data_IF_918626233152
#
_entry.id   IF_918626233152
#
_cell.length_a   1.000
_cell.length_b   1.000
_cell.length_c   1.000
_cell.angle_alpha   90.00
_cell.angle_beta   90.00
_cell.angle_gamma   90.00
#
_symmetry.space_group_name_H-M   'P 1'
#
loop_
_entity.id
_entity.type
_entity.pdbx_description
1 polymer ?
#
# COMPACT_ATOMS: atom_id res chain seq x y z
N UNK A 1 -1.15 -0.79 -34.02
CA UNK A 1 -1.14 -0.65 -32.68
C UNK A 1 0.78 0.06 -32.28
N UNK A 2 0.89 1.16 -31.86
CA UNK A 2 2.53 1.81 -31.42
C UNK A 2 2.57 1.03 -30.37
N UNK A 3 2.04 0.87 -29.58
CA UNK A 3 2.32 0.37 -27.99
C UNK A 3 2.12 -1.09 -27.54
N UNK A 4 2.55 -2.24 -28.35
CA UNK A 4 1.62 -3.51 -28.26
C UNK A 4 1.94 -4.38 -26.49
N UNK A 5 2.32 -3.35 -25.65
CA UNK A 5 2.87 -3.68 -24.83
C UNK A 5 2.17 -3.29 -23.68
N UNK A 6 1.20 -2.51 -23.97
CA UNK A 6 0.45 -1.84 -23.21
C UNK A 6 -0.84 -3.21 -21.76
N UNK A 7 -1.35 -3.98 -22.58
CA UNK A 7 -2.29 -5.00 -22.71
C UNK A 7 -1.68 -5.72 -21.23
N UNK A 8 -0.47 -5.80 -21.83
CA UNK A 8 0.48 -7.42 -21.00
C UNK A 8 0.92 -6.56 -19.74
N UNK A 9 1.17 -5.46 -19.41
CA UNK A 9 1.37 -4.97 -18.51
C UNK A 9 0.61 -4.37 -17.45
N UNK A 10 -0.40 -4.14 -17.91
CA UNK A 10 -1.83 -3.57 -17.44
C UNK A 10 -2.25 -4.89 -16.63
N UNK A 11 -2.40 -5.75 -17.36
CA UNK A 11 -3.44 -7.44 -17.28
C UNK A 11 -1.75 -7.79 -15.76
N UNK A 12 -0.60 -8.14 -16.53
CA UNK A 12 0.36 -8.27 -15.09
C UNK A 12 -0.10 -7.68 -13.92
N UNK A 13 -0.06 -6.14 -14.25
CA UNK A 13 0.04 -5.65 -13.00
C UNK A 13 -1.62 -5.70 -12.57
N UNK A 14 -2.80 -6.13 -13.17
CA UNK A 14 -4.21 -6.35 -12.35
C UNK A 14 -4.01 -7.34 -11.23
N UNK A 15 -3.36 -8.66 -11.96
CA UNK A 15 -3.06 -9.78 -10.93
C UNK A 15 -1.93 -9.55 -9.77
N UNK A 16 -0.69 -8.78 -9.80
CA UNK A 16 -0.42 -8.54 -9.05
C UNK A 16 -0.71 -8.02 -7.53
N UNK A 17 -1.44 -6.88 -8.09
CA UNK A 17 -2.01 -6.14 -6.99
C UNK A 17 -3.12 -7.04 -6.18
N UNK A 18 -3.78 -7.99 -6.58
CA UNK A 18 -4.40 -8.73 -5.93
C UNK A 18 -3.73 -9.67 -5.13
N UNK A 19 -2.53 -9.76 -5.57
CA UNK A 19 -1.89 -11.20 -4.74
C UNK A 19 -2.08 -10.71 -3.16
N UNK A 20 -1.52 -9.12 -2.83
CA UNK A 20 -1.37 -8.84 -1.13
C UNK A 20 -3.20 -8.56 -0.62
N UNK A 21 -4.18 -8.49 -1.31
CA UNK A 21 -5.69 -8.35 -1.04
C UNK A 21 -5.57 -9.26 0.18
N UNK A 22 -5.51 -10.45 0.40
CA UNK A 22 -6.24 -11.46 1.36
C UNK A 22 -5.36 -11.19 2.54
N UNK A 23 -4.36 -10.43 3.01
CA UNK A 23 -3.44 -10.31 4.19
C UNK A 23 -3.67 -8.69 4.05
N UNK A 24 -4.24 -8.11 3.41
CA UNK A 24 -4.70 -6.51 3.86
C UNK A 24 -5.78 -6.97 4.59
N UNK A 25 -6.73 -7.54 3.89
CA UNK A 25 -7.90 -7.89 4.68
C UNK A 25 -8.00 -8.01 5.91
N UNK A 26 -6.95 -9.10 6.26
CA UNK A 26 -7.41 -9.62 7.61
C UNK A 26 -6.95 -8.55 8.21
N UNK A 27 -6.04 -7.76 7.88
CA UNK A 27 -5.09 -6.95 8.80
C UNK A 27 -6.41 -5.70 9.24
N UNK A 28 -7.49 -5.50 8.27
CA UNK A 28 -8.23 -4.55 8.32
C UNK A 28 -7.99 -3.23 8.19
N UNK A 29 -7.32 -2.93 6.93
CA UNK A 29 -6.48 -1.83 6.38
C UNK A 29 -7.15 -1.52 5.71
N UNK A 30 -8.02 -0.36 5.61
CA UNK A 30 -9.37 0.03 4.66
C UNK A 30 -8.65 1.10 3.88
N UNK A 31 -7.36 1.98 4.31
CA UNK A 31 -7.13 2.71 3.12
C UNK A 31 -5.88 1.75 2.26
N UNK A 32 -5.10 0.82 2.52
CA UNK A 32 -4.64 0.43 1.39
C UNK A 32 -5.44 -0.90 0.71
N UNK A 33 -6.54 -1.41 1.36
CA UNK A 33 -7.48 -2.22 0.67
C UNK A 33 -8.06 -1.36 -0.38
N UNK A 34 -8.19 -0.11 -0.01
CA UNK A 34 -9.26 0.87 -0.94
C UNK A 34 -7.86 1.09 -2.15
N UNK A 35 -6.98 1.34 -1.83
CA UNK A 35 -5.70 1.72 -2.96
C UNK A 35 -6.03 0.21 -3.82
N UNK A 36 -5.93 -0.61 -3.35
CA UNK A 36 -5.39 -1.95 -4.03
C UNK A 36 -6.96 -2.36 -4.98
N UNK A 37 -8.00 -1.43 -4.63
CA UNK A 37 -9.10 -1.74 -5.55
C UNK A 37 -9.48 -0.53 -6.78
N UNK A 38 -8.76 0.65 -5.91
CA UNK A 38 -8.58 1.57 -7.42
C UNK A 38 -7.33 1.49 -8.31
N UNK A 39 -6.27 0.64 -8.19
CA UNK A 39 -5.06 0.46 -8.97
C UNK A 39 -5.77 -0.90 -9.89
N UNK A 40 -6.61 -1.77 -9.28
CA UNK A 40 -7.20 -2.66 -9.85
C UNK A 40 -7.92 -2.32 -11.11
N UNK A 41 -9.18 -1.40 -10.68
CA UNK A 41 -9.97 -0.56 -11.24
C UNK A 41 -8.92 0.23 -12.79
N UNK A 42 -8.18 0.71 -12.15
CA UNK A 42 -7.18 1.59 -13.38
C UNK A 42 -6.38 0.64 -13.97
N UNK A 43 -5.93 -0.44 -14.17
CA UNK A 43 -5.33 -1.26 -14.56
C UNK A 43 -6.52 -2.45 -15.79
N UNK A 44 -7.66 -2.83 -15.29
CA UNK A 44 -8.45 -3.14 -15.67
C UNK A 44 -9.38 -1.91 -17.09
N UNK A 45 -9.30 -0.71 -16.85
CA UNK A 45 -9.82 0.18 -17.48
C UNK A 45 -8.36 0.37 -18.79
N UNK A 46 -7.08 0.52 -18.32
CA UNK A 46 -6.44 0.95 -19.47
C UNK A 46 -6.30 -0.58 -20.00
N UNK A 47 -6.48 -1.73 -19.66
CA UNK A 47 -6.28 -2.94 -20.28
C UNK A 47 -7.35 -2.89 -21.38
N UNK A 48 -8.47 -2.49 -20.99
CA UNK A 48 -9.52 -2.86 -22.03
C UNK A 48 -9.09 -2.21 -23.00
N UNK A 49 -9.38 -0.51 -22.42
CA UNK A 49 -9.33 0.78 -23.94
C UNK A 49 -7.78 -0.16 -24.46
N UNK A 50 -6.95 -0.31 -24.10
CA UNK A 50 -5.88 -0.66 -24.93
C UNK A 50 -5.94 -1.80 -25.78
N UNK A 51 -7.42 -2.82 -25.43
CA UNK A 51 -7.41 -4.22 -26.59
C UNK A 51 -8.55 -2.98 -27.66
N UNK A 52 -9.29 -2.22 -26.93
CA UNK A 52 -10.47 -1.84 -28.37
C UNK A 52 -10.10 -0.33 -29.20
N UNK A 53 -9.24 0.10 -28.70
CA UNK A 53 -8.45 1.43 -29.51
C UNK A 53 -7.37 0.82 -29.84
N UNK A 54 -7.19 -0.21 -29.82
CA UNK A 54 -5.61 -0.44 -30.69
C UNK A 54 -6.23 -0.06 -32.37
N UNK A 55 -5.07 1.43 -32.28
CA UNK A 55 -4.65 1.67 -34.22
C UNK A 55 -6.30 2.41 -34.35
N UNK A 56 -7.13 2.34 -33.64
CA UNK A 56 -8.26 3.16 -33.79
C UNK A 56 -8.86 4.28 -32.90
N UNK A 57 -9.91 5.20 -32.79
CA UNK A 57 -10.24 6.26 -32.46
C UNK A 57 -11.78 6.08 -32.46
N UNK A 58 -12.54 5.43 -32.97
CA UNK A 58 -13.60 4.90 -33.19
C UNK A 58 -14.76 4.63 -31.76
N UNK A 59 -15.83 5.14 -31.51
CA UNK A 59 -16.71 5.06 -30.53
C UNK A 59 -17.33 4.21 -30.57
N UNK A 60 -16.46 2.71 -30.22
CA UNK A 60 -17.59 1.12 -30.12
C UNK A 60 -18.27 0.95 -29.44
N UNK A 61 -17.81 1.99 -28.01
CA UNK A 61 -18.79 1.34 -26.61
C UNK A 61 -19.20 2.77 -25.93
N UNK A 62 -20.17 3.16 -25.89
CA UNK A 62 -20.92 4.43 -25.58
C UNK A 62 -20.33 4.48 -23.72
N UNK A 63 -21.12 3.04 -23.57
CA UNK A 63 -21.61 2.76 -22.52
C UNK A 63 -19.79 2.97 -21.43
N UNK A 64 -19.05 2.00 -21.49
CA UNK A 64 -17.98 1.88 -21.43
C UNK A 64 -16.84 3.02 -21.27
N UNK A 65 -17.19 4.18 -22.48
CA UNK A 65 -15.80 5.23 -22.20
C UNK A 65 -16.75 6.19 -20.99
N UNK A 66 -18.09 6.05 -20.64
CA UNK A 66 -19.01 7.18 -19.29
C UNK A 66 -18.17 6.05 -18.14
N UNK A 67 -18.49 5.05 -18.32
CA UNK A 67 -17.79 4.40 -17.00
C UNK A 67 -16.18 4.83 -16.75
N UNK A 68 -15.18 4.41 -17.71
CA UNK A 68 -13.68 4.15 -17.78
C UNK A 68 -12.92 5.74 -17.74
N UNK A 69 -13.34 6.51 -18.22
CA UNK A 69 -13.24 8.45 -18.59
C UNK A 69 -13.14 8.44 -16.47
N UNK A 70 -14.72 8.39 -16.25
CA UNK A 70 -14.82 8.85 -14.50
C UNK A 70 -13.42 7.44 -13.55
N UNK A 71 -13.51 6.96 -14.24
CA UNK A 71 -12.54 6.16 -13.61
C UNK A 71 -11.01 6.32 -13.65
N UNK A 72 -10.68 6.39 -14.18
CA UNK A 72 -9.43 7.28 -14.61
C UNK A 72 -9.57 8.83 -13.76
N UNK A 73 -10.42 9.30 -13.93
CA UNK A 73 -10.46 10.64 -13.46
C UNK A 73 -10.37 10.74 -11.82
N UNK A 74 -11.05 9.42 -11.32
CA UNK A 74 -11.27 9.60 -9.98
C UNK A 74 -9.80 9.26 -8.93
N UNK A 75 -9.13 8.27 -9.84
CA UNK A 75 -7.98 8.03 -9.57
C UNK A 75 -7.03 9.43 -8.92
N UNK A 76 -7.13 10.19 -9.67
CA UNK A 76 -6.05 11.90 -9.32
C UNK A 76 -6.20 12.15 -7.81
N UNK A 77 -7.75 11.59 -7.24
CA UNK A 77 -8.29 11.93 -5.88
C UNK A 77 -8.18 11.01 -5.17
N UNK A 78 -8.49 9.64 -5.33
CA UNK A 78 -8.18 8.55 -4.69
C UNK A 78 -7.18 8.17 -4.21
N UNK A 79 -6.09 8.21 -5.14
CA UNK A 79 -4.40 7.78 -4.62
C UNK A 79 -3.84 8.84 -3.51
N UNK A 80 -4.14 9.81 -3.20
CA UNK A 80 -3.55 10.59 -2.41
C UNK A 80 -4.40 10.37 -1.10
N UNK A 81 -5.58 10.48 -1.70
CA UNK A 81 -6.52 10.10 -0.62
C UNK A 81 -6.38 9.00 0.27
N UNK A 82 -6.32 7.74 -0.02
CA UNK A 82 -5.66 6.78 0.46
C UNK A 82 -4.41 7.19 1.18
N UNK A 83 -3.67 7.34 0.46
CA UNK A 83 -2.21 7.87 0.97
C UNK A 83 -1.84 8.61 1.97
N UNK A 84 -3.10 9.91 2.21
CA UNK A 84 -3.22 10.91 3.62
C UNK A 84 -4.02 10.19 4.55
N UNK A 85 -4.65 8.82 4.22
CA UNK A 85 -5.50 8.37 5.52
C UNK A 85 -4.86 7.54 5.97
N UNK A 86 -3.91 7.15 5.33
CA UNK A 86 -2.56 5.61 5.46
C UNK A 86 -1.81 6.60 6.77
N UNK A 87 -1.08 7.62 6.45
CA UNK A 87 -0.10 8.30 6.87
C UNK A 87 -0.93 9.02 8.46
N UNK A 88 -1.87 9.39 8.49
CA UNK A 88 -3.16 9.84 9.42
C UNK A 88 -2.91 8.81 10.24
N UNK A 89 -2.99 7.46 9.72
CA UNK A 89 -4.01 6.35 10.62
C UNK A 89 -1.84 5.82 11.55
N UNK A 90 -1.21 6.00 10.47
CA UNK A 90 0.16 5.64 10.77
C UNK A 90 0.81 6.84 12.09
N UNK A 91 0.26 7.83 12.19
CA UNK A 91 0.99 8.87 12.90
C UNK A 91 0.02 8.60 14.09
N UNK A 92 -0.96 8.34 13.93
CA UNK A 92 -1.78 8.02 15.51
C UNK A 92 -1.21 6.75 15.93
N UNK A 93 -1.09 6.01 15.78
CA UNK A 93 0.00 4.65 16.25
C UNK A 93 1.07 4.97 16.85
N UNK A 94 1.71 5.76 15.70
CA UNK A 94 3.32 6.24 16.70
C UNK A 94 3.35 7.63 17.49
N UNK A 95 2.48 7.83 17.65
CA UNK A 95 2.00 9.42 18.83
C UNK A 95 1.45 8.46 20.19
N UNK A 96 1.23 7.05 20.08
CA UNK A 96 0.50 6.57 20.97
C UNK A 96 -0.99 6.79 21.86
N UNK A 97 -1.37 7.76 21.04
CA UNK A 97 -2.86 8.69 21.07
C UNK A 97 -3.99 7.45 21.34
N UNK A 98 -3.53 6.04 20.77
CA UNK A 98 -3.91 4.84 20.82
C UNK A 98 -3.77 3.71 22.22
N UNK A 99 -4.03 4.26 23.09
CA UNK A 99 -3.44 3.68 24.33
C UNK A 99 -4.93 2.56 24.57
N UNK A 100 -6.03 2.70 23.94
CA UNK A 100 -7.10 1.65 24.53
C UNK A 100 -7.45 1.02 23.32
N UNK A 101 -7.59 -0.33 22.60
CA UNK A 101 -7.77 -0.76 21.27
C UNK A 101 -9.75 -1.02 21.93
N UNK A 102 -10.52 -0.12 21.07
CA UNK A 102 -12.05 -0.42 21.70
C UNK A 102 -12.55 -0.69 20.22
N UNK A 103 -13.63 -1.32 20.32
CA UNK A 103 -14.74 -1.43 18.95
C UNK A 103 -15.12 -0.45 18.34
N UNK A 104 -15.77 0.32 18.93
CA UNK A 104 -16.15 2.05 18.90
C UNK A 104 -15.30 2.50 18.37
N UNK A 105 -13.58 2.81 18.52
CA UNK A 105 -12.47 3.30 17.59
C UNK A 105 -12.60 2.87 16.48
N UNK A 106 -12.01 1.23 16.51
CA UNK A 106 -12.47 0.68 15.41
C UNK A 106 -13.44 0.85 14.19
N UNK A 107 -14.85 1.04 14.63
CA UNK A 107 -15.61 1.31 13.86
C UNK A 107 -15.41 2.84 13.15
N UNK A 108 -15.01 3.85 14.43
CA UNK A 108 -15.34 5.15 13.79
C UNK A 108 -13.99 5.50 13.00
N UNK A 109 -12.70 4.85 13.15
CA UNK A 109 -11.42 4.69 12.28
C UNK A 109 -11.98 4.19 10.86
N UNK A 110 -12.70 2.93 10.97
CA UNK A 110 -13.56 2.13 9.14
C UNK A 110 -14.30 3.40 8.62
N UNK A 111 -15.29 4.04 9.17
CA UNK A 111 -15.99 5.17 8.68
C UNK A 111 -15.04 6.06 7.72
N UNK A 112 -14.50 6.53 9.25
CA UNK A 112 -13.32 7.66 8.76
C UNK A 112 -12.40 7.66 7.47
N UNK A 113 -12.04 6.35 7.41
CA UNK A 113 -10.83 5.55 6.47
C UNK A 113 -11.59 5.31 4.57
N UNK A 114 -13.08 5.03 5.23
CA UNK A 114 -13.86 4.85 3.84
C UNK A 114 -14.12 6.15 3.48
N UNK A 115 -14.95 6.99 4.44
CA UNK A 115 -15.29 8.46 4.14
C UNK A 115 -14.31 9.25 3.12
N UNK A 116 -12.91 9.22 3.93
CA UNK A 116 -11.40 9.67 2.66
C UNK A 116 -10.58 8.99 1.65
N UNK A 117 -10.99 7.53 1.49
CA UNK A 117 -10.70 6.33 0.58
C UNK A 117 -11.59 6.45 -0.73
N UNK A 118 -13.08 6.69 -0.23
CA UNK A 118 -13.80 6.29 -1.42
C UNK A 118 -15.11 7.82 -1.78
N UNK A 119 -15.46 8.18 -0.82
CA UNK A 119 -16.39 9.22 -0.43
C UNK A 119 -15.86 10.23 -1.09
N UNK A 120 -14.53 10.78 -0.36
CA UNK A 120 -14.07 12.26 -0.75
C UNK A 120 -14.01 12.04 -2.54
N UNK A 121 -12.77 11.26 -2.69
CA UNK A 121 -12.61 11.16 -4.61
C UNK A 121 -14.33 11.29 -5.55
N UNK A 122 -15.38 10.57 -5.25
CA UNK A 122 -16.24 10.56 -5.98
C UNK A 122 -17.18 12.08 -5.64
N UNK A 123 -16.66 12.79 -4.15
CA UNK A 123 -17.74 14.00 -4.46
C UNK A 123 -16.24 14.82 -5.07
N UNK A 124 -15.14 14.88 -5.02
CA UNK A 124 -14.20 15.62 -5.77
C UNK A 124 -13.80 15.77 -7.32
N UNK A 125 -14.39 14.25 -7.90
CA UNK A 125 -14.44 14.32 -9.26
C UNK A 125 -16.03 14.76 -9.63
N UNK A 126 -17.10 14.62 -8.77
CA UNK A 126 -18.46 15.25 -9.01
C UNK A 126 -17.98 16.82 -9.36
N UNK A 127 -17.25 17.44 -8.82
CA UNK A 127 -17.02 19.09 -8.74
C UNK A 127 -16.19 18.74 -9.92
N UNK A 128 -15.60 18.14 -10.67
CA UNK A 128 -14.66 18.26 -12.06
C UNK A 128 -15.66 18.10 -13.20
N UNK A 129 -17.10 18.22 -12.98
CA UNK A 129 -17.98 18.87 -13.58
C UNK A 129 -18.24 19.99 -14.12
N UNK A 130 -17.55 20.82 -13.31
CA UNK A 130 -17.61 22.33 -13.04
C UNK A 130 -16.82 23.00 -14.26
N UNK A 131 -15.46 22.26 -14.60
CA UNK A 131 -14.90 22.07 -16.11
C UNK A 131 -14.36 21.44 -16.86
N UNK A 132 -15.72 20.48 -17.00
CA UNK A 132 -15.91 19.23 -18.30
C UNK A 132 -16.32 20.09 -19.28
N UNK A 133 -15.76 20.22 -20.34
CA UNK A 133 -16.47 20.96 -21.34
C UNK A 133 -17.47 20.09 -22.34
N UNK A 134 -17.10 18.55 -22.48
CA UNK A 134 -18.31 17.64 -23.09
C UNK A 134 -17.98 16.41 -22.46
N UNK A 135 -18.63 15.54 -23.17
CA UNK A 135 -19.24 14.08 -22.41
C UNK A 135 -17.94 13.19 -22.48
N UNK A 136 -16.67 12.90 -23.36
CA UNK A 136 -15.69 11.88 -23.12
C UNK A 136 -14.72 12.70 -24.32
N UNK A 137 -13.27 11.63 -24.40
CA UNK A 137 -12.61 12.13 -25.36
C UNK A 137 -12.47 10.70 -25.63
N UNK A 138 -11.76 9.88 -26.95
CA UNK A 138 -11.24 9.07 -27.25
C UNK A 138 -9.88 9.35 -28.19
N UNK A 139 -8.82 9.12 -27.81
CA UNK A 139 -7.48 8.93 -28.39
C UNK A 139 -6.83 8.04 -29.27
N UNK A 140 -6.74 7.77 -29.76
CA UNK A 140 -6.30 6.55 -30.64
C UNK A 140 -5.20 5.93 -29.89
N UNK A 141 -5.71 4.65 -29.76
CA UNK A 141 -4.14 4.01 -29.19
C UNK A 141 -4.06 4.06 -27.88
N UNK A 142 -4.78 5.05 -26.69
CA UNK A 142 -5.24 5.34 -25.20
C UNK A 142 -6.54 4.86 -25.05
N UNK A 143 -7.72 5.27 -25.75
CA UNK A 143 -8.80 4.56 -25.39
C UNK A 143 -9.56 6.04 -24.76
N UNK A 144 -10.45 5.80 -23.95
CA UNK A 144 -11.48 6.97 -23.17
C UNK A 144 -10.89 7.90 -22.41
N UNK A 145 -11.11 8.80 -22.45
CA UNK A 145 -10.62 9.95 -21.66
C UNK A 145 -11.67 11.02 -21.00
N UNK A 146 -11.66 11.47 -19.66
CA UNK A 146 -12.51 12.50 -19.45
C UNK A 146 -12.11 13.37 -19.99
N UNK A 147 -12.91 14.70 -20.45
CA UNK A 147 -12.73 15.78 -21.66
C UNK A 147 -12.86 16.91 -19.96
N UNK A 148 -11.49 17.99 -20.05
CA UNK A 148 -11.50 18.95 -19.21
C UNK A 148 -11.36 19.94 -19.80
N UNK A 149 -12.16 21.00 -19.82
CA UNK A 149 -11.69 22.30 -20.21
C UNK A 149 -10.67 23.34 -20.01
N UNK A 150 -9.18 23.43 -20.13
CA UNK A 150 -8.54 24.59 -19.87
C UNK A 150 -8.57 24.95 -19.82
N UNK A 151 -8.84 25.69 -17.95
CA UNK A 151 -9.08 26.83 -17.66
C UNK A 151 -8.51 26.96 -16.16
N UNK A 152 -8.11 28.46 -15.75
CA UNK A 152 -7.95 28.32 -14.27
C UNK A 152 -8.42 27.07 -13.38
N UNK A 153 -10.08 27.50 -12.84
CA UNK A 153 -10.43 26.09 -12.10
C UNK A 153 -10.14 24.87 -12.64
N UNK A 154 -10.06 24.44 -13.79
CA UNK A 154 -9.49 23.10 -14.03
C UNK A 154 -8.11 23.17 -13.12
N UNK A 155 -7.43 23.58 -13.37
CA UNK A 155 -6.01 23.89 -13.06
C UNK A 155 -6.27 23.64 -11.54
N UNK A 156 -7.09 23.88 -10.58
CA UNK A 156 -6.89 24.11 -9.54
C UNK A 156 -7.35 22.44 -8.91
N UNK A 157 -8.38 22.09 -9.75
CA UNK A 157 -9.27 20.93 -9.49
C UNK A 157 -7.81 20.02 -9.58
N UNK A 158 -7.74 19.67 -10.77
CA UNK A 158 -6.82 19.03 -11.07
C UNK A 158 -5.28 18.55 -10.69
N UNK A 159 -4.84 20.03 -10.35
CA UNK A 159 -3.43 19.66 -9.60
C UNK A 159 -3.64 20.34 -8.56
N UNK A 160 -3.75 21.48 -8.27
CA UNK A 160 -3.63 22.02 -7.02
C UNK A 160 -4.71 21.26 -5.58
N UNK A 161 -5.64 20.56 -5.96
CA UNK A 161 -6.23 20.04 -5.14
C UNK A 161 -6.52 18.37 -4.52
N UNK A 162 -5.29 17.61 -5.19
CA UNK A 162 -4.77 16.51 -5.55
C UNK A 162 -3.32 16.95 -4.76
N UNK A 163 -2.63 17.68 -5.18
CA UNK A 163 -1.26 18.61 -4.85
C UNK A 163 -1.29 18.58 -3.62
N UNK A 164 -2.41 19.34 -3.11
CA UNK A 164 -2.38 20.01 -1.57
C UNK A 164 -2.55 18.53 -0.49
N UNK A 165 -3.64 17.60 -1.19
CA UNK A 165 -4.07 16.24 -0.32
C UNK A 165 -2.15 15.40 -0.25
N UNK A 166 -1.67 15.57 -1.23
CA UNK A 166 -0.17 14.71 -1.18
C UNK A 166 0.91 15.79 0.08
N UNK A 167 0.66 16.94 -0.12
CA UNK A 167 1.27 17.95 1.11
C UNK A 167 1.07 17.50 2.18
N UNK A 168 -0.24 17.21 2.59
CA UNK A 168 -0.78 17.11 4.30
C UNK A 168 -0.53 15.83 4.14
N UNK A 169 -0.66 14.76 3.40
CA UNK A 169 -0.15 13.37 3.41
C UNK A 169 1.81 13.25 4.28
N UNK A 170 2.21 14.02 3.01
CA UNK A 170 3.90 14.16 3.94
C UNK A 170 4.22 15.05 5.01
N UNK A 171 3.27 15.63 5.05
CA UNK A 171 3.64 16.42 6.80
C UNK A 171 3.44 15.29 7.81
N UNK A 172 2.07 14.56 7.64
CA UNK A 172 1.81 13.44 8.49
C UNK A 172 2.74 12.04 8.50
N UNK A 173 3.38 12.19 7.18
CA UNK A 173 4.12 11.13 6.91
C UNK A 173 5.61 11.56 8.23
N UNK A 174 6.13 12.76 8.08
CA UNK A 174 7.12 13.34 8.61
C UNK A 174 7.17 13.18 10.15
N UNK A 175 5.60 13.54 10.60
CA UNK A 175 5.17 13.46 11.91
C UNK A 175 4.67 11.79 12.46
N UNK A 176 4.68 11.00 11.68
CA UNK A 176 5.02 9.77 11.97
C UNK A 176 6.20 9.35 12.02
N UNK A 177 7.22 9.56 10.99
CA UNK A 177 8.28 9.45 11.05
C UNK A 177 9.18 9.79 12.72
N UNK A 178 9.01 10.74 12.83
CA UNK A 178 9.42 11.78 13.89
C UNK A 178 9.04 11.03 15.09
N UNK A 179 7.74 10.82 15.62
CA UNK A 179 7.18 10.07 16.77
C UNK A 179 8.22 8.19 16.64
N UNK A 180 7.75 7.81 15.67
CA UNK A 180 8.77 6.53 15.01
C UNK A 180 10.18 6.74 16.04
N UNK A 181 11.05 7.46 15.34
CA UNK A 181 12.59 8.23 15.69
C UNK A 181 12.84 8.17 17.42
N UNK A 182 11.66 9.03 17.80
CA UNK A 182 11.47 9.12 19.00
C UNK A 182 11.11 7.85 20.05
N UNK A 183 10.34 6.94 19.63
CA UNK A 183 10.00 6.00 21.02
C UNK A 183 10.79 4.73 20.01
N UNK A 184 11.71 4.85 19.29
CA UNK A 184 12.04 3.48 18.54
C UNK A 184 12.53 2.14 19.33
N UNK A 185 12.98 2.52 20.89
CA UNK A 185 13.27 1.46 21.53
C UNK A 185 11.75 0.62 21.94
N UNK A 186 11.06 1.32 22.19
CA UNK A 186 10.20 1.18 22.85
C UNK A 186 8.71 0.53 21.56
N UNK A 187 9.36 0.93 20.43
CA UNK A 187 8.09 0.87 19.57
C UNK A 187 7.59 -0.24 19.07
N UNK A 188 8.46 -1.58 19.17
CA UNK A 188 7.95 -2.52 18.99
C UNK A 188 6.72 -2.97 20.44
N UNK A 189 6.65 -2.62 21.17
CA UNK A 189 5.87 -2.77 22.54
C UNK A 189 4.31 -2.04 21.77
N UNK A 190 4.73 -0.85 22.01
CA UNK A 190 3.59 0.41 21.36
C UNK A 190 2.69 -0.57 20.03
N UNK A 191 3.23 -0.64 18.99
CA UNK A 191 2.72 -1.91 17.67
C UNK A 191 1.83 -3.12 18.32
N UNK A 192 2.70 -3.68 19.53
CA UNK A 192 1.77 -4.76 20.21
C UNK A 192 0.77 -4.62 20.78
N UNK A 193 0.51 -3.43 21.42
CA UNK A 193 -0.55 -2.87 22.16
C UNK A 193 -1.55 -2.51 21.46
N UNK A 194 -1.30 -1.56 20.17
CA UNK A 194 -2.10 -0.75 19.40
C UNK A 194 -2.65 -1.25 18.45
N UNK A 195 -1.33 -2.32 17.70
CA UNK A 195 -2.22 -2.64 16.29
C UNK A 195 -1.22 -4.59 16.07
N UNK A 196 -2.00 -5.13 16.87
CA UNK A 196 -1.40 -6.70 16.76
C UNK A 196 -0.96 -7.47 15.32
N UNK A 197 -1.23 -6.63 14.52
CA UNK A 197 -1.51 -6.82 13.12
C UNK A 197 -0.60 -6.00 12.17
N UNK A 198 0.37 -4.97 12.73
CA UNK A 198 1.09 -3.75 12.49
C UNK A 198 2.38 -4.65 12.65
N UNK A 199 3.53 -5.02 11.88
CA UNK A 199 4.99 -5.02 12.22
C UNK A 199 5.89 -3.62 11.91
N UNK A 200 7.40 -3.27 12.67
CA UNK A 200 8.26 -2.61 11.95
C UNK A 200 8.33 -2.66 10.74
N UNK A 201 8.38 -3.75 10.38
CA UNK A 201 8.70 -3.70 8.56
C UNK A 201 7.24 -3.44 7.94
N UNK A 202 5.95 -3.80 8.14
CA UNK A 202 4.76 -3.29 7.65
C UNK A 202 5.22 -1.41 7.54
N UNK A 203 5.01 -1.26 8.80
CA UNK A 203 5.45 0.27 8.83
C UNK A 203 5.83 0.94 8.13
N UNK A 204 7.13 0.78 8.08
CA UNK A 204 8.08 1.42 7.28
C UNK A 204 7.67 1.42 5.60
N UNK A 205 7.51 -0.03 5.20
CA UNK A 205 6.41 -0.19 4.04
C UNK A 205 5.84 0.82 3.82
N UNK A 206 5.02 0.57 4.62
CA UNK A 206 3.46 1.43 4.29
C UNK A 206 3.96 3.13 4.30
N UNK A 207 4.53 3.58 5.20
CA UNK A 207 5.24 4.61 4.88
C UNK A 207 6.06 4.88 3.59
N UNK A 208 6.90 4.30 2.76
CA UNK A 208 7.79 4.69 2.11
C UNK A 208 6.44 4.52 0.80
N UNK A 209 5.82 3.81 0.77
CA UNK A 209 4.84 3.64 0.00
C UNK A 209 4.10 5.19 -0.34
N UNK A 210 3.44 5.52 1.00
CA UNK A 210 2.72 7.19 0.55
C UNK A 210 3.50 8.08 0.63
N UNK A 211 4.75 7.93 0.59
CA UNK A 211 5.84 8.93 0.54
C UNK A 211 5.92 9.39 -0.82
N UNK A 212 6.47 7.63 -1.39
CA UNK A 212 6.58 7.79 -2.61
C UNK A 212 5.64 8.21 -3.90
N UNK A 213 4.45 7.71 -3.68
CA UNK A 213 3.46 8.09 -4.27
C UNK A 213 2.76 9.83 -4.04
N UNK A 214 2.79 10.66 -2.42
CA UNK A 214 2.75 11.90 -2.66
C UNK A 214 4.12 12.47 -3.21
N UNK A 215 5.31 11.91 -3.50
CA UNK A 215 6.36 12.91 -4.01
C UNK A 215 6.37 12.79 -5.84
N UNK A 216 5.82 11.18 -6.08
CA UNK A 216 5.22 11.88 -7.92
C UNK A 216 4.36 12.17 -7.97
N UNK A 217 3.21 12.30 -7.23
CA UNK A 217 1.68 12.89 -7.19
C UNK A 217 2.12 14.34 -7.49
N UNK A 218 3.07 15.18 -6.39
CA UNK A 218 3.46 16.74 -6.39
C UNK A 218 4.39 16.71 -7.87
N UNK A 219 4.98 15.87 -8.09
CA UNK A 219 6.67 16.13 -9.40
C UNK A 219 5.40 16.02 -10.89
N UNK A 220 4.69 15.43 -10.13
CA UNK A 220 3.64 15.64 -12.00
C UNK A 220 2.80 16.86 -11.54
N UNK A 221 2.17 17.41 -10.80
CA UNK A 221 1.20 18.22 -10.57
C UNK A 221 2.50 19.78 -11.04
N UNK A 222 3.78 19.50 -10.56
CA UNK A 222 4.65 20.55 -10.91
C UNK A 222 5.33 20.39 -12.49
N UNK A 223 5.19 19.17 -13.12
CA UNK A 223 5.81 19.23 -14.55
C UNK A 223 4.54 19.40 -14.88
N UNK A 224 3.05 19.42 -15.16
CA UNK A 224 2.14 19.97 -15.97
C UNK A 224 2.06 21.42 -15.65
N UNK A 225 2.38 21.93 -14.41
CA UNK A 225 1.96 23.30 -14.27
C UNK A 225 3.29 23.95 -15.27
N UNK A 226 4.52 23.78 -15.19
CA UNK A 226 5.53 24.46 -16.30
C UNK A 226 5.78 23.73 -17.44
N UNK A 227 5.36 22.86 -18.14
CA UNK A 227 5.14 22.31 -19.48
C UNK A 227 4.26 23.29 -19.98
N UNK A 228 4.10 24.26 -19.80
CA UNK A 228 3.09 25.17 -21.03
C UNK A 228 3.79 25.55 -22.45
N UNK A 229 4.01 24.95 -23.48
CA UNK A 229 4.05 25.78 -24.55
C UNK A 229 2.62 25.39 -25.62
N UNK A 230 2.02 24.69 -25.82
CA UNK A 230 0.70 24.25 -26.79
C UNK A 230 -0.84 24.99 -26.92
N UNK A 231 -0.99 24.62 -25.61
CA UNK A 231 -2.22 25.13 -25.25
C UNK A 231 -3.01 25.94 -23.87
N UNK A 232 -2.78 27.30 -24.75
CA UNK A 232 -3.16 28.69 -23.74
C UNK A 232 -4.88 28.45 -23.11
N UNK A 233 -4.28 28.21 -21.77
CA UNK A 233 -5.53 28.44 -20.59
C UNK A 233 -6.78 29.56 -21.25
N UNK A 234 -7.83 28.90 -21.15
CA UNK A 234 -8.87 29.34 -21.88
C UNK A 234 -9.81 30.03 -20.66
N UNK A 235 -9.92 31.95 -20.94
CA UNK A 235 -10.94 32.33 -19.78
C UNK A 235 -12.12 31.31 -19.11
N UNK A 236 -12.75 30.70 -18.03
CA UNK A 236 -13.86 30.70 -17.81
C UNK A 236 -15.11 31.63 -17.48
N UNK A 237 -15.78 31.69 -18.87
CA UNK A 237 -16.68 32.77 -19.20
C UNK A 237 -17.62 32.53 -18.37
N UNK A 238 -18.39 31.69 -18.77
CA UNK A 238 -19.69 31.09 -17.40
C UNK A 238 -19.90 29.49 -17.77
N UNK A 239 -21.16 28.82 -16.78
CA UNK A 239 -21.07 27.79 -17.40
C UNK A 239 -21.65 27.13 -18.07
N UNK A 240 -22.48 28.25 -18.89
CA UNK A 240 -23.01 27.41 -20.19
C UNK A 240 -22.69 27.82 -21.27
N UNK A 241 -20.98 28.36 -21.08
CA UNK A 241 -20.40 28.82 -22.37
C UNK A 241 -19.43 27.48 -22.25
N UNK A 242 -18.73 27.05 -21.00
CA UNK A 242 -18.25 25.76 -21.02
C UNK A 242 -19.07 24.02 -21.46
N UNK A 243 -20.61 24.27 -21.15
CA UNK A 243 -21.05 23.19 -21.37
C UNK A 243 -22.07 23.01 -22.61
N UNK A 244 -21.54 23.99 -23.41
CA UNK A 244 -22.00 24.02 -24.69
C UNK A 244 -22.08 22.65 -25.65
N UNK A 245 -22.71 22.21 -26.11
CA UNK A 245 -23.29 20.38 -26.83
C UNK A 245 -22.82 19.88 -25.80
N UNK A 246 -22.94 19.75 -24.73
CA UNK A 246 -22.09 18.56 -23.54
C UNK A 246 -22.29 17.43 -24.39
N UNK A 247 -23.28 16.95 -24.60
CA UNK A 247 -23.84 15.59 -25.17
C UNK A 247 -22.70 15.25 -26.16
N UNK A 248 -22.19 16.25 -26.72
CA UNK A 248 -21.19 15.33 -27.73
C UNK A 248 -19.75 14.84 -27.24
N UNK A 249 -18.94 14.05 -28.03
CA UNK A 249 -17.59 13.64 -27.37
C UNK A 249 -17.24 13.95 -28.63
N UNK A 250 -15.46 13.76 -28.62
CA UNK A 250 -14.01 14.28 -29.42
C UNK A 250 -13.39 12.92 -29.73
N UNK A 251 -13.21 12.37 -30.67
CA UNK A 251 -12.45 11.72 -31.85
C UNK A 251 -10.88 12.22 -31.89
N UNK A 252 -9.92 11.47 -31.70
CA UNK A 252 -8.84 12.30 -31.57
C UNK A 252 -7.69 10.97 -32.42
N UNK A 253 -7.39 11.19 -33.93
CA UNK A 253 -6.03 10.26 -33.85
C UNK A 253 -4.86 10.80 -32.80
N UNK A 254 -3.95 10.04 -32.67
CA UNK A 254 -2.90 10.51 -32.07
C UNK A 254 -1.73 11.75 -32.44
N UNK A 255 -1.92 11.55 -33.93
CA UNK A 255 -1.05 12.62 -34.45
C UNK A 255 -0.98 14.28 -34.51
N UNK A 256 -2.62 14.07 -34.40
CA UNK A 256 -2.95 15.63 -33.71
C UNK A 256 -2.30 15.87 -32.78
N UNK A 257 -1.71 15.54 -31.65
CA UNK A 257 -1.03 15.36 -30.03
C UNK A 257 0.46 16.02 -30.32
N UNK A 258 0.79 15.49 -31.36
CA UNK A 258 2.52 15.72 -31.73
C UNK A 258 3.28 15.47 -30.34
N UNK A 259 3.93 16.79 -29.90
CA UNK A 259 4.68 16.93 -28.26
C UNK A 259 4.16 16.88 -27.36
N UNK A 260 2.62 16.70 -27.52
CA UNK A 260 1.76 16.32 -25.84
C UNK A 260 1.53 14.74 -25.94
N UNK A 261 1.52 13.97 -27.18
CA UNK A 261 1.39 12.74 -27.21
C UNK A 261 2.02 11.45 -26.24
N UNK A 262 3.58 12.15 -25.93
CA UNK A 262 4.30 11.12 -24.58
C UNK A 262 3.97 11.54 -23.11
N UNK A 263 3.10 12.63 -22.76
CA UNK A 263 2.53 12.76 -21.67
C UNK A 263 1.14 11.57 -21.36
N UNK A 264 0.05 11.78 -22.69
CA UNK A 264 -0.97 10.33 -22.65
C UNK A 264 -0.45 9.62 -22.69
N UNK A 265 0.92 8.59 -23.16
CA UNK A 265 1.31 7.73 -22.97
C UNK A 265 1.75 7.54 -21.70
N UNK A 266 2.43 8.05 -21.23
CA UNK A 266 2.79 8.14 -19.66
C UNK A 266 2.04 8.06 -18.54
N UNK A 267 0.70 8.94 -18.55
CA UNK A 267 -0.86 8.82 -17.86
C UNK A 267 -1.08 7.17 -18.09
N UNK A 268 -1.16 6.81 -19.20
CA UNK A 268 -1.60 5.51 -19.69
C UNK A 268 -0.79 4.53 -18.52
N UNK A 269 0.88 4.64 -18.67
CA UNK A 269 1.80 3.55 -18.08
C UNK A 269 1.60 3.95 -16.76
N UNK A 270 1.09 5.25 -16.32
CA UNK A 270 1.32 5.12 -15.11
C UNK A 270 0.32 4.43 -13.86
N UNK A 271 -0.68 3.41 -13.91
CA UNK A 271 -1.62 2.84 -13.46
C UNK A 271 -0.47 1.73 -13.29
N UNK A 272 -0.04 1.08 -13.82
CA UNK A 272 0.52 -0.20 -13.70
C UNK A 272 1.95 0.02 -13.49
N UNK A 273 2.86 0.78 -13.07
CA UNK A 273 3.93 1.21 -12.86
C UNK A 273 3.42 1.50 -10.87
N UNK A 274 2.71 2.23 -11.23
CA UNK A 274 2.16 2.35 -9.64
C UNK A 274 1.84 1.20 -8.75
N UNK A 275 1.23 0.19 -9.83
CA UNK A 275 0.89 -1.41 -8.97
C UNK A 275 2.58 -2.16 -8.99
N UNK A 276 3.19 -2.04 -9.91
CA UNK A 276 4.85 -2.46 -9.54
C UNK A 276 5.11 -1.98 -8.42
N UNK A 277 5.26 -0.72 -8.38
CA UNK A 277 5.51 -0.36 -7.23
C UNK A 277 4.93 -0.65 -5.74
N UNK A 278 3.69 -0.79 -5.39
CA UNK A 278 2.46 -0.90 -4.81
C UNK A 278 3.51 -2.70 -4.52
N UNK A 279 3.22 -3.84 -5.44
CA UNK A 279 3.86 -4.91 -5.30
C UNK A 279 5.23 -5.03 -5.06
N UNK A 280 6.11 -4.23 -5.05
CA UNK A 280 7.47 -4.27 -4.87
C UNK A 280 7.46 -3.87 -3.15
N UNK A 281 6.57 -3.39 -3.00
CA UNK A 281 6.75 -3.01 -0.90
C UNK A 281 5.79 -3.82 -0.49
N UNK A 282 4.47 -4.72 -1.21
CA UNK A 282 3.64 -5.90 -0.09
C UNK A 282 4.43 -7.07 -0.52
N UNK A 283 4.17 -7.35 -1.85
CA UNK A 283 4.72 -8.67 -2.35
C UNK A 283 6.01 -9.40 -2.06
N UNK A 284 6.82 -8.78 -1.46
CA UNK A 284 8.30 -9.30 -0.99
C UNK A 284 8.46 -9.26 0.76
N UNK A 285 7.18 -9.14 1.16
CA UNK A 285 7.06 -8.90 2.61
C UNK A 285 7.39 -10.25 3.34
N UNK A 286 7.04 -10.67 4.87
CA UNK A 286 7.56 -11.69 5.25
C UNK A 286 6.23 -12.37 5.45
N UNK A 287 5.06 -11.19 5.87
CA UNK A 287 3.81 -12.02 5.22
C UNK A 287 3.43 -12.38 4.59
N UNK A 288 3.84 -11.88 3.25
CA UNK A 288 3.25 -12.15 2.02
C UNK A 288 4.02 -13.93 1.61
N UNK A 289 5.27 -13.40 1.91
CA UNK A 289 5.92 -14.93 0.97
C UNK A 289 5.38 -16.24 2.50
N UNK A 290 5.59 -15.83 3.42
CA UNK A 290 4.59 -17.10 4.02
C UNK A 290 3.11 -17.16 4.01
N UNK A 291 2.76 -16.39 3.26
CA UNK A 291 1.10 -16.54 2.87
C UNK A 291 1.57 -17.29 1.45
N UNK A 292 2.59 -16.90 0.45
CA UNK A 292 2.84 -18.07 -1.00
C UNK A 292 2.81 -19.25 -0.09
N UNK A 293 4.10 -19.70 0.27
CA UNK A 293 4.37 -20.92 0.97
C UNK A 293 2.99 -21.41 1.31
N UNK A 294 2.01 -21.25 2.21
CA UNK A 294 1.03 -21.66 2.42
C UNK A 294 0.16 -21.96 1.52
N UNK A 295 -0.16 -21.14 0.15
CA UNK A 295 -0.80 -21.39 -0.97
C UNK A 295 -0.16 -22.56 -1.67
N UNK A 296 1.23 -22.44 -1.77
CA UNK A 296 2.33 -23.14 -2.44
C UNK A 296 1.99 -24.73 -1.76
N UNK A 297 1.55 -24.82 -0.55
CA UNK A 297 1.89 -26.47 0.31
C UNK A 297 -0.20 -26.96 -0.05
N UNK A 298 -0.62 -25.98 -0.24
CA UNK A 298 -2.42 -26.75 -1.06
C UNK A 298 -2.49 -26.75 -2.36
N UNK A 299 -1.59 -26.02 -3.16
CA UNK A 299 -1.50 -26.38 -4.78
C UNK A 299 -0.23 -27.86 -4.78
N UNK A 300 0.73 -28.30 -4.16
CA UNK A 300 0.99 -29.22 -3.62
C UNK A 300 0.07 -30.77 -3.40
N UNK A 301 -0.38 -30.77 -2.16
CA UNK A 301 -1.31 -31.57 -1.70
C UNK A 301 -2.78 -31.51 -2.93
N UNK A 302 -3.27 -30.69 -3.36
CA UNK A 302 -4.21 -30.96 -4.62
C UNK A 302 -3.86 -31.49 -5.54
N UNK A 303 -2.42 -31.29 -6.01
CA UNK A 303 -1.83 -31.47 -7.34
C UNK A 303 -1.54 -33.31 -6.93
N UNK A 304 -0.80 -33.91 -5.44
CA UNK A 304 -1.16 -35.02 -4.84
C UNK A 304 -1.89 -35.92 -5.13
N UNK A 305 -3.55 -34.71 -4.96
CA UNK A 305 -4.45 -35.97 -4.92
C UNK A 305 -5.17 -36.12 -6.06
N UNK A 306 -4.82 -35.88 -7.34
CA UNK A 306 -5.13 -35.80 -8.92
C UNK A 306 -3.54 -36.80 -8.90
N UNK A 307 -2.93 -37.30 -8.30
CA UNK A 307 -2.28 -38.41 -8.98
C UNK A 307 -0.80 -37.99 -9.68
N UNK A 308 -0.58 -36.76 -9.50
CA UNK A 308 1.18 -36.63 -10.11
C UNK A 308 1.79 -37.08 -9.00
N UNK A 309 3.00 -37.98 -8.91
CA UNK A 309 4.22 -38.77 -8.40
C UNK A 309 5.11 -38.15 -7.25
N UNK A 310 4.98 -38.04 -6.22
CA UNK A 310 5.44 -37.45 -5.10
C UNK A 310 7.13 -37.07 -5.54
N UNK A 311 7.05 -35.33 -5.48
CA UNK A 311 8.55 -34.64 -5.45
C UNK A 311 8.35 -35.00 -4.41
N UNK A 312 9.87 -35.89 -3.57
CA UNK A 312 9.92 -35.49 -2.07
C UNK A 312 11.43 -33.98 -1.81
N UNK A 313 10.51 -33.24 -1.80
CA UNK A 313 11.07 -31.84 -1.16
C UNK A 313 11.05 -32.23 0.32
N UNK A 314 11.54 -32.45 1.09
CA UNK A 314 11.08 -32.51 2.62
C UNK A 314 10.83 -30.78 3.05
N UNK A 315 9.67 -30.39 2.65
CA UNK A 315 8.85 -29.32 2.74
C UNK A 315 8.55 -29.34 4.50
N UNK A 316 9.68 -28.90 5.07
CA UNK A 316 9.63 -28.67 6.54
C UNK A 316 9.05 -27.06 6.50
N UNK A 317 7.88 -26.46 6.28
CA UNK A 317 7.48 -25.52 6.46
C UNK A 317 6.35 -25.36 7.42
N UNK A 318 6.00 -26.14 7.51
CA UNK A 318 5.18 -26.18 9.18
C UNK A 318 5.61 -25.50 10.80
N UNK A 319 7.03 -25.07 10.09
CA UNK A 319 7.45 -24.63 11.37
C UNK A 319 8.73 -23.63 11.65
N UNK A 320 9.19 -23.00 10.09
CA UNK A 320 10.00 -21.78 9.56
C UNK A 320 8.90 -20.50 9.60
N UNK A 321 9.55 -19.79 10.79
CA UNK A 321 8.98 -18.37 10.53
C UNK A 321 10.41 -17.86 10.02
N UNK A 322 10.49 -17.56 8.87
CA UNK A 322 11.00 -16.81 8.10
C UNK A 322 11.19 -15.10 8.70
N UNK A 323 11.90 -15.07 10.08
CA UNK A 323 13.21 -13.93 10.44
C UNK A 323 13.63 -12.78 9.42
N UNK A 324 13.75 -12.43 8.52
CA UNK A 324 14.16 -11.44 7.97
C UNK A 324 14.11 -10.47 8.78
N UNK A 325 15.58 -10.51 10.33
CA UNK A 325 16.24 -9.25 10.51
C UNK A 325 15.53 -9.49 12.06
N UNK A 326 14.81 -9.52 12.85
CA UNK A 326 14.57 -9.70 14.44
C UNK A 326 14.19 -11.01 14.85
N UNK A 327 14.90 -11.27 15.08
CA UNK A 327 14.79 -12.93 16.45
C UNK A 327 15.07 -12.41 17.52
N UNK A 328 13.41 -12.57 18.14
CA UNK A 328 13.25 -12.01 19.31
C UNK A 328 12.56 -13.24 20.07
N UNK A 329 14.45 -13.45 20.50
CA UNK A 329 14.32 -14.50 21.59
C UNK A 329 13.72 -14.56 22.78
N UNK A 330 12.27 -14.92 22.97
CA UNK A 330 11.43 -14.84 24.65
C UNK A 330 13.03 -15.73 25.43
N UNK A 331 13.08 -15.14 26.40
CA UNK A 331 13.57 -15.86 27.40
C UNK A 331 12.96 -17.12 28.32
N UNK A 332 13.28 -18.07 27.87
CA UNK A 332 12.73 -19.52 27.95
C UNK A 332 13.72 -19.52 29.24
N UNK A 333 12.64 -19.58 30.84
CA UNK A 333 13.01 -20.56 31.61
C UNK A 333 13.63 -21.78 31.02
N UNK A 334 14.65 -22.03 30.91
CA UNK A 334 14.95 -23.80 30.64
C UNK A 334 15.93 -24.37 31.85
N UNK A 335 14.90 -24.19 32.38
CA UNK A 335 15.38 -24.94 33.86
C UNK A 335 14.34 -26.09 33.93
N UNK A 336 14.53 -27.07 33.11
CA UNK A 336 13.73 -28.48 32.99
C UNK A 336 14.01 -29.37 32.16
N UNK A 337 14.86 -30.95 32.64
CA UNK A 337 14.65 -31.68 31.33
C UNK A 337 16.44 -31.48 31.02
N UNK A 338 17.27 -32.00 31.61
CA UNK A 338 18.76 -32.72 31.48
C UNK A 338 18.93 -33.57 32.85
N UNK A 339 18.15 -35.02 32.51
CA UNK A 339 18.28 -36.01 33.73
C UNK A 339 17.83 -37.29 32.92
N UNK A 340 18.89 -37.90 31.48
CA UNK A 340 18.79 -39.06 31.41
C UNK A 340 20.41 -39.58 30.52
N UNK A 341 20.90 -39.90 31.62
CA UNK A 341 21.84 -41.45 31.14
C UNK A 341 23.02 -40.88 29.19
N UNK A 342 23.91 -41.14 29.79
CA UNK A 342 24.62 -41.51 29.05
C UNK A 342 26.31 -41.98 30.28
N UNK A 343 26.05 -43.47 30.15
CA UNK A 343 27.53 -44.03 31.13
C UNK A 343 28.77 -44.24 30.57
N UNK A 344 29.33 -43.12 30.55
CA UNK A 344 31.20 -44.38 30.73
C UNK A 344 32.20 -43.58 31.20
N UNK A 345 32.79 -44.57 32.09
CA UNK A 345 33.82 -44.12 33.46
C UNK A 345 35.11 -43.75 32.78
N UNK A 346 35.51 -42.40 33.16
CA UNK A 346 36.90 -42.59 33.05
C UNK A 346 37.79 -41.12 34.25
N UNK A 347 38.37 -41.92 34.94
CA UNK A 347 39.59 -41.40 35.92
C UNK A 347 39.34 -40.07 36.33
N UNK A 348 38.85 -40.14 37.80
CA UNK A 348 39.95 -39.80 38.98
C UNK A 348 41.01 -38.75 38.74
N UNK A 349 41.02 -37.57 39.23
CA UNK A 349 41.82 -36.66 40.02
C UNK A 349 40.61 -36.06 41.12
N UNK A 350 41.61 -36.44 42.10
CA UNK A 350 40.89 -35.28 43.87
C UNK A 350 41.13 -33.76 43.65
N UNK A 351 40.42 -33.02 44.13
CA UNK A 351 40.67 -32.03 44.60
C UNK A 351 39.77 -31.41 45.54
N UNK A 352 40.30 -31.47 46.92
CA UNK A 352 39.86 -30.79 48.11
C UNK A 352 39.37 -29.44 48.45
N UNK A 353 39.16 -28.71 48.43
CA UNK A 353 38.16 -27.27 48.51
C UNK A 353 37.06 -27.27 49.70
N UNK A 354 37.56 -27.35 51.18
CA UNK A 354 36.30 -26.91 52.25
C UNK A 354 36.46 -25.43 52.10
N UNK A 355 35.39 -24.91 52.48
CA UNK A 355 35.22 -23.42 53.37
C UNK A 355 34.13 -23.42 53.58
N UNK A 356 33.69 -23.25 55.24
CA UNK A 356 32.56 -22.72 55.95
C UNK A 356 32.32 -21.81 55.77
N UNK A 357 30.90 -21.47 55.53
CA UNK A 357 30.28 -20.32 56.27
C UNK A 357 28.75 -20.28 56.03
N UNK A 358 28.18 -20.01 57.47
CA UNK A 358 27.01 -20.04 57.26
C UNK A 358 26.17 -18.48 57.15
N UNK A 359 24.88 -18.82 56.60
CA UNK A 359 23.75 -17.72 57.19
C UNK A 359 22.49 -18.12 56.59
N UNK A 360 21.41 -18.92 57.05
CA UNK A 360 20.62 -19.02 56.68
C UNK A 360 19.55 -17.95 57.06
N UNK A 361 19.11 -16.88 55.99
CA UNK A 361 18.50 -16.12 56.02
C UNK A 361 17.06 -16.28 55.19
N UNK A 362 15.77 -16.71 56.12
CA UNK A 362 14.53 -16.84 55.41
C UNK A 362 13.61 -16.25 55.19
N UNK A 363 13.28 -15.75 53.75
CA UNK A 363 12.58 -14.34 53.32
C UNK A 363 11.64 -15.33 53.02
N UNK A 364 10.13 -15.08 53.19
CA UNK A 364 8.65 -15.47 52.45
C UNK A 364 8.88 -14.91 50.91
N UNK A 365 8.53 -15.34 49.99
CA UNK A 365 7.93 -14.54 49.11
C UNK A 365 6.88 -14.51 49.27
N UNK A 366 5.90 -13.48 49.49
CA UNK A 366 4.37 -13.02 49.53
C UNK A 366 4.67 -12.39 47.82
N UNK A 367 3.37 -13.16 47.23
CA UNK A 367 3.01 -12.91 46.01
C UNK A 367 2.61 -11.93 45.60
N UNK A 368 3.41 -11.43 44.10
CA UNK A 368 2.99 -10.16 43.62
C UNK A 368 3.85 -10.10 41.98
N UNK A 369 3.19 -10.68 41.09
CA UNK A 369 3.73 -10.67 39.69
C UNK A 369 4.63 -9.32 39.37
N UNK A 370 5.89 -8.93 39.66
CA UNK A 370 6.53 -7.63 39.59
C UNK A 370 7.62 -8.43 37.54
N UNK A 371 7.35 -7.82 36.51
CA UNK A 371 8.49 -8.13 35.56
C UNK A 371 9.36 -7.19 35.91
N UNK A 372 10.93 -8.27 36.32
CA UNK A 372 11.51 -7.83 36.61
C UNK A 372 13.25 -7.39 34.95
N UNK A 373 13.12 -6.15 34.60
CA UNK A 373 13.68 -5.58 33.19
C UNK A 373 15.12 -5.50 33.47
N UNK A 374 16.23 -6.36 33.59
CA UNK A 374 17.34 -6.05 33.12
C UNK A 374 18.01 -5.42 32.03
N UNK A 375 18.64 -4.39 31.83
CA UNK A 375 18.73 -3.29 31.41
C UNK A 375 20.18 -3.88 31.27
N UNK A 376 20.94 -4.85 30.34
CA UNK A 376 22.48 -4.76 30.35
C UNK A 376 22.51 -3.62 29.27
N UNK A 377 23.34 -2.49 29.95
CA UNK A 377 24.58 -1.74 29.34
C UNK A 377 25.46 -2.05 28.80
N UNK A 378 25.86 -2.29 27.48
CA UNK A 378 27.31 -3.09 27.11
C UNK A 378 27.83 -1.91 26.60
N UNK A 379 28.94 -1.74 27.66
CA UNK A 379 29.97 -0.77 27.53
C UNK A 379 30.85 -1.54 26.63
N UNK A 380 31.65 -1.06 25.55
CA UNK A 380 32.95 -0.82 25.32
C UNK A 380 32.30 -0.31 23.73
#
# INVERSE_FOLDING_TARGET
>A
MRHPDYPFWSFLSMLLVILPLHWHTRARNIATLSLIFWLFLANLVTFVNSLVWAGNYRDNNPVWCDISSRILLLLNYALPACSLSQMRRLESVASTRRSVISARYDRRRMIEEISICLVSPLLLAGLTYIVQGHRYNIVENIGCLASVYTSVPSMILRYAIPGAISVASLIFAVLAIRWFLIRRLQFQTILATSDNTLSVGRYLRLIALAVTDSTVLIAYAIYNASSTPDDPIQPYKSWKAVHVNFGQYSQYPEELFGKAYPSFVANAYAPFLYSIIFFSFFGFGEEAVNGYLVIASKVVKLVERFGLKRWQTKTSYEGQQFTLGSKVIPAGNDAASINERTNNPINIVDENITYKGKDTIRTECHGRGGVAVTVETSIV
#
